data_IF_020727146183
#
_entry.id   IF_020727146183
#
_cell.length_a   1.000
_cell.length_b   1.000
_cell.length_c   1.000
_cell.angle_alpha   90.00
_cell.angle_beta   90.00
_cell.angle_gamma   90.00
#
_symmetry.space_group_name_H-M   'P 1'
#
loop_
_entity.id
_entity.type
_entity.pdbx_description
1 polymer ?
#
# COMPACT_ATOMS: atom_id res chain seq x y z
N UNK A 1 8.21 14.47 6.76
CA UNK A 1 7.92 14.55 5.63
C UNK A 1 8.90 13.51 4.85
N UNK A 2 10.38 14.24 5.41
CA UNK A 2 11.94 13.18 4.62
C UNK A 2 11.48 11.59 5.16
N UNK A 3 11.32 11.32 6.13
CA UNK A 3 11.25 9.96 6.54
C UNK A 3 10.12 8.77 5.74
N UNK A 4 9.14 9.53 5.40
CA UNK A 4 7.74 9.11 4.92
C UNK A 4 8.84 8.67 3.20
N UNK A 5 9.21 9.75 2.71
CA UNK A 5 9.57 9.46 1.27
C UNK A 5 10.59 9.09 0.99
N UNK A 6 11.13 8.67 2.25
CA UNK A 6 12.44 7.60 2.09
C UNK A 6 12.28 6.01 2.46
N UNK A 7 10.85 6.13 2.86
CA UNK A 7 10.43 4.82 3.31
C UNK A 7 9.36 4.56 2.13
N UNK A 8 8.75 5.27 1.49
CA UNK A 8 8.37 4.81 -0.08
C UNK A 8 8.96 4.82 -0.78
N UNK A 9 10.18 5.36 -1.23
CA UNK A 9 11.12 5.36 -2.07
C UNK A 9 12.03 3.57 -2.31
N UNK A 10 11.68 3.40 -0.72
CA UNK A 10 12.66 2.29 -0.77
C UNK A 10 11.95 0.68 -1.10
N UNK A 11 10.51 1.16 -0.45
CA UNK A 11 9.66 -0.23 -0.58
C UNK A 11 8.61 -0.40 -1.80
N UNK A 12 8.57 0.79 -2.54
CA UNK A 12 7.77 0.99 -4.05
C UNK A 12 8.54 1.98 -5.08
N UNK A 13 10.01 1.39 -5.38
CA UNK A 13 10.36 2.31 -6.41
C UNK A 13 9.97 2.73 -7.77
N UNK A 14 9.34 2.13 -8.44
CA UNK A 14 8.74 1.96 -8.98
C UNK A 14 7.59 3.57 -9.10
N UNK A 15 6.70 3.11 -7.89
CA UNK A 15 5.43 4.26 -7.54
C UNK A 15 6.06 5.12 -7.79
N UNK A 16 7.46 4.96 -6.82
CA UNK A 16 7.62 6.41 -6.29
C UNK A 16 7.94 7.19 -7.23
N UNK A 17 8.74 6.48 -8.32
CA UNK A 17 9.66 6.82 -9.40
C UNK A 17 8.49 8.00 -10.30
N UNK A 18 7.52 7.13 -10.90
CA UNK A 18 5.91 7.53 -12.00
C UNK A 18 5.59 8.91 -10.99
N UNK A 19 5.64 8.59 -9.62
CA UNK A 19 4.80 10.21 -8.87
C UNK A 19 5.87 11.28 -9.03
N UNK A 20 7.24 10.92 -8.90
CA UNK A 20 7.81 11.73 -8.70
C UNK A 20 8.14 12.46 -10.47
N UNK A 21 7.63 11.92 -11.52
CA UNK A 21 8.09 12.36 -12.97
C UNK A 21 6.53 13.17 -13.13
N UNK A 22 5.39 12.45 -11.95
CA UNK A 22 4.16 13.73 -12.57
C UNK A 22 4.13 14.44 -11.66
N UNK A 23 5.03 14.92 -10.45
CA UNK A 23 5.18 16.01 -9.99
C UNK A 23 6.01 17.01 -10.80
N UNK A 24 7.36 16.58 -11.16
CA UNK A 24 7.97 17.48 -12.31
C UNK A 24 7.37 17.68 -13.57
N UNK A 25 6.50 16.80 -14.47
CA UNK A 25 5.40 17.44 -15.35
C UNK A 25 4.67 18.53 -14.79
N UNK A 26 3.91 18.06 -13.87
CA UNK A 26 3.08 19.00 -13.04
C UNK A 26 3.33 20.60 -12.93
N UNK A 27 4.58 20.37 -12.12
CA UNK A 27 5.70 22.00 -12.18
C UNK A 27 5.95 22.24 -13.68
N UNK A 28 6.17 21.69 -14.44
CA UNK A 28 6.74 22.42 -15.59
C UNK A 28 5.37 22.80 -16.28
N UNK A 29 4.50 22.02 -16.64
CA UNK A 29 3.05 22.78 -16.51
C UNK A 29 2.41 23.94 -16.51
N UNK A 30 2.55 23.89 -15.02
CA UNK A 30 2.11 25.57 -14.18
C UNK A 30 3.27 26.32 -14.20
N UNK A 31 4.83 26.44 -14.71
CA UNK A 31 5.69 27.11 -15.42
C UNK A 31 5.04 27.63 -16.87
N UNK A 32 4.72 26.60 -17.83
CA UNK A 32 4.52 27.36 -19.09
C UNK A 32 3.58 27.75 -19.24
N UNK A 33 2.30 27.18 -18.33
CA UNK A 33 0.51 27.91 -18.66
C UNK A 33 1.26 29.57 -18.12
N UNK A 34 1.31 30.45 -18.53
CA UNK A 34 1.42 31.69 -18.29
C UNK A 34 0.26 32.93 -18.99
N UNK A 35 -0.78 31.72 -19.66
CA UNK A 35 -2.09 32.32 -20.14
C UNK A 35 -3.42 32.20 -19.54
N UNK A 36 -4.49 32.75 -19.42
CA UNK A 36 -5.81 32.34 -18.45
C UNK A 36 -6.65 31.49 -18.42
N UNK A 37 -6.10 30.52 -19.60
CA UNK A 37 -6.84 29.26 -19.16
C UNK A 37 -6.53 27.96 -18.89
N UNK A 38 -6.86 28.06 -17.21
CA UNK A 38 -6.60 26.65 -16.36
C UNK A 38 -6.36 25.32 -17.47
N UNK A 39 -5.35 24.87 -17.89
CA UNK A 39 -6.21 23.37 -18.86
C UNK A 39 -6.29 22.57 -17.78
N UNK A 40 -7.14 21.69 -18.15
CA UNK A 40 -7.94 20.89 -17.36
C UNK A 40 -7.37 19.79 -17.18
N UNK A 41 -6.42 19.62 -17.52
CA UNK A 41 -4.81 18.05 -17.68
C UNK A 41 -3.77 18.59 -16.84
N UNK A 42 -3.89 19.77 -16.06
CA UNK A 42 -3.21 20.15 -15.26
C UNK A 42 -3.98 19.86 -13.45
N UNK A 43 -5.47 19.96 -13.96
CA UNK A 43 -6.51 19.61 -12.60
C UNK A 43 -6.52 18.38 -12.12
N UNK A 44 -6.63 17.45 -13.22
CA UNK A 44 -6.44 16.04 -13.40
C UNK A 44 -5.52 15.22 -12.84
N UNK A 45 -4.17 15.78 -13.15
CA UNK A 45 -2.70 15.21 -12.85
C UNK A 45 -2.70 15.83 -11.60
N UNK A 46 -3.05 16.97 -11.13
CA UNK A 46 -3.49 17.56 -9.38
C UNK A 46 -4.11 16.12 -8.63
N UNK A 47 -5.38 15.78 -9.22
CA UNK A 47 -6.21 15.35 -8.71
C UNK A 47 -5.77 13.73 -8.49
N UNK A 48 -5.13 13.23 -9.62
CA UNK A 48 -3.70 12.06 -9.13
C UNK A 48 -3.38 11.78 -8.56
N UNK A 49 -2.50 12.66 -8.43
CA UNK A 49 -1.67 13.00 -7.42
C UNK A 49 -1.72 12.75 -6.06
N UNK A 50 -2.93 13.85 -5.53
CA UNK A 50 -3.46 14.20 -4.72
C UNK A 50 -3.85 12.67 -3.94
N UNK A 51 -4.47 12.09 -4.99
CA UNK A 51 -4.52 10.63 -4.31
C UNK A 51 -4.02 9.52 -4.46
N UNK A 52 -2.93 9.14 -4.94
CA UNK A 52 -1.63 8.77 -5.04
C UNK A 52 -1.06 8.87 -3.50
N UNK A 53 -1.07 10.24 -3.43
CA UNK A 53 -0.25 10.55 -2.23
C UNK A 53 -1.00 10.28 -0.96
N UNK A 54 -2.30 10.70 -0.65
CA UNK A 54 -3.42 10.12 0.45
C UNK A 54 -3.20 8.94 0.73
N UNK A 55 -3.63 7.73 -0.80
CA UNK A 55 -3.20 6.26 -0.33
C UNK A 55 -2.25 5.73 0.42
N UNK A 56 -1.08 6.68 -0.10
CA UNK A 56 0.40 6.43 0.51
C UNK A 56 0.24 6.41 1.97
N UNK A 57 0.39 7.74 2.47
CA UNK A 57 -0.09 8.16 3.50
C UNK A 57 -0.91 7.54 4.54
N UNK A 58 -1.75 7.32 3.98
CA UNK A 58 -2.55 6.20 4.78
C UNK A 58 -2.18 5.20 5.21
N UNK A 59 -1.66 4.71 4.08
CA UNK A 59 -0.84 3.27 4.48
C UNK A 59 -0.28 3.53 5.48
N UNK A 60 1.17 4.52 5.08
CA UNK A 60 2.13 4.58 5.80
C UNK A 60 1.59 5.09 7.64
N UNK A 61 0.34 5.66 8.23
CA UNK A 61 0.03 5.58 9.06
C UNK A 61 -0.88 4.99 9.94
N UNK A 62 -1.00 4.07 8.97
CA UNK A 62 -2.15 2.55 9.47
C UNK A 62 -1.57 1.58 10.52
N UNK A 63 -2.22 1.23 11.33
CA UNK A 63 -1.60 0.51 12.25
C UNK A 63 -2.70 -0.78 12.45
N UNK A 64 -2.07 -2.09 12.42
CA UNK A 64 -3.27 -2.66 12.66
C UNK A 64 -2.01 -4.32 13.43
N UNK A 65 -2.62 -4.88 14.04
CA UNK A 65 -1.94 -6.43 14.78
C UNK A 65 -2.88 -7.65 14.84
N UNK A 66 -2.83 -8.76 15.07
CA UNK A 66 -3.36 -9.79 15.11
C UNK A 66 -2.84 -11.38 14.89
N UNK A 67 -3.19 -12.56 15.27
CA UNK A 67 -2.87 -13.81 14.92
C UNK A 67 -3.34 -13.77 13.15
N UNK A 68 -3.07 -14.71 12.17
CA UNK A 68 -3.25 -14.48 10.99
C UNK A 68 -4.11 -16.04 11.03
N UNK A 69 -5.40 -16.21 11.43
CA UNK A 69 -6.48 -17.37 11.17
C UNK A 69 -6.45 -18.34 9.86
N UNK A 70 -6.91 -17.11 8.93
CA UNK A 70 -6.95 -17.72 7.28
C UNK A 70 -6.48 -16.77 6.18
N UNK A 71 -6.16 -17.20 5.48
CA UNK A 71 -5.67 -16.05 4.12
C UNK A 71 -6.26 -16.51 2.89
N UNK A 72 -6.99 -15.53 1.84
CA UNK A 72 -7.14 -16.00 1.17
C UNK A 72 -6.91 -14.99 -0.20
N UNK A 73 -7.25 -15.22 -1.43
CA UNK A 73 -7.25 -14.11 -2.76
C UNK A 73 -8.15 -14.27 -3.52
N UNK A 74 -8.56 -12.96 -4.28
CA UNK A 74 -9.75 -12.78 -4.96
C UNK A 74 -9.05 -12.29 -6.43
N UNK A 75 -9.81 -12.64 -7.39
CA UNK A 75 -9.63 -12.10 -8.63
C UNK A 75 -9.74 -10.50 -8.62
N UNK A 76 -9.08 -10.01 -8.50
CA UNK A 76 -9.18 -8.09 -8.93
C UNK A 76 -10.03 -8.07 -9.85
N UNK A 77 -10.99 -7.21 -9.65
CA UNK A 77 -12.03 -6.66 -10.48
C UNK A 77 -11.59 -6.57 -11.79
N UNK A 78 -12.02 -6.58 -13.04
CA UNK A 78 -12.02 -6.74 -14.00
C UNK A 78 -11.56 -4.95 -14.71
N UNK A 79 -10.29 -4.53 -14.78
CA UNK A 79 -9.84 -3.75 -15.78
C UNK A 79 -8.56 -3.99 -16.53
N UNK A 80 -8.79 -4.26 -17.50
CA UNK A 80 -8.32 -4.86 -18.75
C UNK A 80 -8.07 -6.46 -18.63
N UNK A 81 -7.16 -6.79 -19.71
CA UNK A 81 -7.07 -8.48 -19.61
C UNK A 81 -5.60 -8.98 -18.81
N UNK A 82 -5.45 -8.23 -17.62
CA UNK A 82 -5.24 -8.99 -16.32
C UNK A 82 -6.18 -8.68 -15.32
N UNK A 83 -6.07 -9.81 -15.00
CA UNK A 83 -6.94 -10.05 -13.64
C UNK A 83 -5.87 -9.92 -12.50
N UNK A 84 -5.49 -9.15 -11.95
CA UNK A 84 -4.90 -8.56 -10.54
C UNK A 84 -5.06 -9.64 -9.70
N UNK A 85 -4.59 -10.25 -8.70
CA UNK A 85 -4.80 -10.93 -7.71
C UNK A 85 -4.52 -9.93 -6.46
N UNK A 86 -5.95 -10.35 -5.60
CA UNK A 86 -5.66 -9.23 -4.97
C UNK A 86 -6.15 -10.29 -3.33
N UNK A 87 -5.04 -10.16 -2.71
CA UNK A 87 -4.63 -10.95 -1.22
C UNK A 87 -5.43 -10.38 0.06
N UNK A 88 -5.74 -11.11 0.95
CA UNK A 88 -6.59 -10.63 2.52
C UNK A 88 -5.75 -12.04 3.24
N UNK A 89 -5.82 -10.71 3.99
CA UNK A 89 -5.19 -11.45 5.90
C UNK A 89 -6.62 -11.26 6.68
N UNK A 90 -6.55 -12.77 7.22
CA UNK A 90 -8.14 -12.49 8.68
C UNK A 90 -7.18 -12.71 9.37
N UNK A 91 -7.03 -11.47 10.38
CA UNK A 91 -6.48 -11.49 11.78
C UNK A 91 -6.96 -11.32 12.81
N UNK A 92 -7.29 -12.56 13.83
CA UNK A 92 -7.58 -12.31 15.21
C UNK A 92 -7.24 -11.34 16.19
N UNK A 93 -8.80 -10.82 16.64
CA UNK A 93 -7.88 -10.27 18.08
C UNK A 93 -8.56 -10.03 19.29
N UNK A 94 -8.76 -10.78 20.10
CA UNK A 94 -9.05 -11.36 20.90
C UNK A 94 -10.71 -12.01 19.97
N UNK A 95 -11.88 -11.12 20.77
CA UNK A 95 -13.09 -11.74 19.75
C UNK A 95 -13.22 -10.86 18.36
N UNK A 96 -12.55 -10.20 17.77
CA UNK A 96 -12.71 -9.57 16.57
C UNK A 96 -11.88 -9.98 15.66
N UNK A 97 -12.04 -10.03 14.48
CA UNK A 97 -11.78 -10.34 13.40
C UNK A 97 -11.32 -9.54 12.16
N UNK A 98 -10.38 -9.44 12.20
CA UNK A 98 -9.74 -8.09 10.86
C UNK A 98 -9.70 -8.61 9.61
N UNK A 99 -10.21 -7.60 8.36
CA UNK A 99 -9.58 -8.14 7.41
C UNK A 99 -9.00 -7.19 6.66
N UNK A 100 -7.45 -7.60 5.84
CA UNK A 100 -6.71 -6.57 5.51
C UNK A 100 -6.30 -6.77 4.84
N UNK A 101 -6.73 -5.97 3.38
CA UNK A 101 -5.33 -6.21 2.08
C UNK A 101 -3.98 -5.99 2.45
N UNK A 102 -3.28 -7.02 1.86
CA UNK A 102 -2.06 -7.09 1.70
C UNK A 102 -0.95 -7.31 0.48
N UNK A 103 0.42 -7.50 0.60
CA UNK A 103 0.52 -7.39 -0.83
C UNK A 103 1.15 -8.87 -1.14
N UNK A 104 0.98 -9.39 -2.30
CA UNK A 104 1.16 -10.65 -3.04
C UNK A 104 2.17 -11.45 -2.49
N UNK A 105 3.58 -10.35 -2.23
CA UNK A 105 5.19 -11.19 -1.53
C UNK A 105 4.66 -11.15 -0.03
N UNK A 106 3.98 -10.41 0.80
CA UNK A 106 3.62 -10.25 1.78
C UNK A 106 2.73 -11.86 2.44
N UNK A 107 1.50 -11.71 1.35
CA UNK A 107 0.93 -12.84 1.14
C UNK A 107 1.69 -14.42 1.42
N UNK A 108 2.81 -14.50 0.71
CA UNK A 108 3.05 -15.64 0.30
C UNK A 108 4.30 -15.80 1.22
N UNK A 109 4.69 -15.16 1.93
CA UNK A 109 5.68 -15.35 3.26
C UNK A 109 4.72 -15.54 4.49
N UNK A 110 3.79 -15.21 4.75
CA UNK A 110 3.14 -15.35 5.99
C UNK A 110 2.35 -16.67 5.58
N UNK A 111 2.37 -17.22 7.48
CA UNK A 111 1.98 -18.37 7.21
C UNK A 111 0.68 -18.16 8.57
N UNK A 112 -0.43 -19.21 7.79
CA UNK A 112 -1.58 -19.08 9.17
C UNK A 112 -0.66 -20.18 10.89
N UNK A 113 -1.12 -18.87 11.72
CA UNK A 113 -0.69 -19.02 12.95
C UNK A 113 0.39 -18.16 13.35
N UNK A 114 1.24 -17.46 12.31
CA UNK A 114 1.79 -15.87 12.36
C UNK A 114 1.69 -14.73 13.36
N UNK A 115 2.19 -14.33 13.70
CA UNK A 115 1.01 -12.97 14.69
C UNK A 115 2.37 -11.82 13.72
N UNK A 116 1.20 -10.88 12.71
CA UNK A 116 1.09 -10.01 12.21
C UNK A 116 0.93 -8.62 12.97
N UNK A 117 1.79 -7.44 12.82
CA UNK A 117 2.09 -6.71 12.86
C UNK A 117 2.25 -5.37 12.13
N UNK A 118 1.46 -4.48 12.05
CA UNK A 118 1.97 -3.28 11.03
C UNK A 118 2.13 -2.17 12.21
N UNK A 119 3.23 -1.76 12.00
CA UNK A 119 3.61 -0.35 12.90
C UNK A 119 3.02 1.24 12.38
N UNK A 120 2.68 2.18 12.95
CA UNK A 120 2.07 3.16 12.04
C UNK A 120 4.25 3.86 11.97
N UNK A 121 3.96 4.92 10.41
CA UNK A 121 5.16 5.34 10.22
C UNK A 121 6.10 4.29 9.63
N UNK A 122 5.32 3.30 9.01
CA UNK A 122 6.17 2.01 8.04
C UNK A 122 4.94 1.37 7.13
N UNK A 123 5.61 0.65 5.78
CA UNK A 123 5.35 0.25 5.34
C UNK A 123 5.03 -0.96 4.93
N UNK A 124 5.95 -1.80 5.45
CA UNK A 124 6.48 -3.27 5.71
C UNK A 124 5.55 -3.87 7.15
N UNK A 125 5.26 -5.41 6.69
CA UNK A 125 4.64 -5.92 8.35
C UNK A 125 5.66 -6.66 9.10
N UNK A 126 5.34 -6.68 10.40
CA UNK A 126 6.26 -7.65 10.83
C UNK A 126 5.56 -8.96 11.36
N UNK A 127 6.20 -9.91 10.84
CA UNK A 127 5.55 -11.46 10.85
C UNK A 127 6.63 -12.24 12.20
N UNK A 128 6.04 -12.87 13.23
CA UNK A 128 6.32 -13.31 14.35
C UNK A 128 5.50 -14.78 14.48
N UNK A 129 6.47 -15.80 14.22
CA UNK A 129 5.98 -17.37 14.52
C UNK A 129 5.49 -17.14 15.79
N UNK A 130 4.41 -17.81 15.82
CA UNK A 130 4.08 -17.94 17.64
C UNK A 130 4.55 -19.29 17.38
N UNK A 131 4.64 -19.91 19.16
CA UNK A 131 5.55 -20.97 19.51
C UNK A 131 4.90 -21.97 19.45
N UNK A 132 3.98 -22.07 18.48
CA UNK A 132 2.74 -22.79 18.55
C UNK A 132 3.05 -23.75 17.22
N UNK A 133 3.41 -22.92 15.98
CA UNK A 133 4.00 -23.33 14.52
C UNK A 133 5.31 -23.84 14.38
N UNK A 134 6.28 -23.68 16.07
CA UNK A 134 7.40 -24.83 15.92
C UNK A 134 7.57 -25.94 16.18
N UNK A 135 6.50 -26.78 16.74
CA UNK A 135 6.25 -27.96 17.25
C UNK A 135 5.47 -29.39 16.16
N UNK A 136 5.07 -28.49 15.06
CA UNK A 136 4.73 -28.89 13.80
C UNK A 136 5.56 -29.49 12.66
N UNK A 137 6.77 -29.04 13.21
CA UNK A 137 7.88 -29.53 11.61
C UNK A 137 8.64 -31.01 11.68
#
# INVERSE_FOLDING_TARGET
>A
MTDFLRKWAKHYPIRFIIALILCVFFVYSMIAVQTSDLPWGIIIIALVLSLIIWDRLREFNSFFEGLLVDKYDEPGGKVGKRSGIICYFVLSKGERELIRKVDLEQYGIAKIGDYVKKEPKTFGLQLTPTSDSIDNT
#
